data_IF_792335666121
#
_entry.id   IF_792335666121
#
_cell.length_a   1.000
_cell.length_b   1.000
_cell.length_c   1.000
_cell.angle_alpha   90.00
_cell.angle_beta   90.00
_cell.angle_gamma   90.00
#
_symmetry.space_group_name_H-M   'P 1'
#
loop_
_entity.id
_entity.type
_entity.pdbx_description
1 polymer ?
#
# COMPACT_ATOMS: atom_id res chain seq x y z
N UNK A 1 -14.48 -6.04 -0.66
CA UNK A 1 -13.11 -6.01 -0.30
C UNK A 1 -12.63 -5.92 -1.05
N UNK A 2 -12.93 -6.68 -2.48
CA UNK A 2 -11.71 -7.31 -3.58
C UNK A 2 -11.62 -5.52 -4.61
N UNK A 3 -12.83 -4.45 -4.33
CA UNK A 3 -12.77 -3.25 -5.11
C UNK A 3 -12.03 -2.45 -3.92
N UNK A 4 -12.19 -2.29 -2.81
CA UNK A 4 -11.52 -1.54 -2.48
C UNK A 4 -9.91 -1.66 -2.23
N UNK A 5 -9.18 -3.43 -2.16
CA UNK A 5 -7.91 -3.46 -2.51
C UNK A 5 -7.81 -3.08 -3.32
N UNK A 6 -8.13 -3.45 -4.46
CA UNK A 6 -7.73 -2.24 -5.93
C UNK A 6 -7.38 -1.19 -5.64
N UNK A 7 -8.35 -0.39 -5.36
CA UNK A 7 -8.30 0.90 -4.98
C UNK A 7 -7.15 1.27 -3.86
N UNK A 8 -6.80 0.58 -2.80
CA UNK A 8 -5.48 0.67 -2.50
C UNK A 8 -4.68 0.52 -3.28
N UNK A 9 -4.33 -0.23 -3.73
CA UNK A 9 -3.39 -0.56 -4.98
C UNK A 9 -3.25 0.39 -5.38
N UNK A 10 -4.28 1.15 -6.52
CA UNK A 10 -4.17 2.25 -6.81
C UNK A 10 -3.79 3.71 -6.45
N UNK A 11 -4.18 3.57 -5.15
CA UNK A 11 -3.48 4.54 -4.18
C UNK A 11 -2.19 4.85 -4.31
N UNK A 12 -1.41 4.04 -4.11
CA UNK A 12 0.06 3.34 -3.52
C UNK A 12 0.62 3.35 -5.37
N UNK A 13 -0.02 3.31 -5.97
CA UNK A 13 1.02 3.70 -7.20
C UNK A 13 0.65 5.15 -7.72
N UNK A 14 -0.87 5.35 -7.58
CA UNK A 14 -0.01 7.02 -7.18
C UNK A 14 0.69 7.52 -6.67
N UNK A 15 0.36 7.51 -4.96
CA UNK A 15 1.68 8.15 -4.79
C UNK A 15 3.20 7.68 -5.26
N UNK A 16 3.50 6.53 -5.78
CA UNK A 16 4.69 6.46 -6.25
C UNK A 16 4.62 7.00 -7.68
N UNK A 17 3.78 7.35 -8.28
CA UNK A 17 3.85 8.48 -9.42
C UNK A 17 4.21 9.25 -9.62
N UNK A 18 3.10 10.46 -7.99
CA UNK A 18 3.41 11.41 -7.54
C UNK A 18 4.68 11.83 -7.08
N UNK A 19 5.74 11.23 -6.40
CA UNK A 19 6.84 10.93 -5.63
C UNK A 19 7.75 10.94 -6.81
N UNK A 20 7.91 10.66 -8.20
CA UNK A 20 8.79 10.18 -9.41
C UNK A 20 8.45 11.39 -10.18
N UNK A 21 7.08 12.58 -10.15
CA UNK A 21 6.88 13.85 -10.82
C UNK A 21 7.59 14.87 -9.79
N UNK A 22 7.82 14.58 -8.39
CA UNK A 22 8.51 15.60 -7.81
C UNK A 22 9.56 15.48 -8.19
N UNK A 23 10.78 14.06 -7.59
CA UNK A 23 11.74 13.97 -8.12
C UNK A 23 12.43 14.43 -9.38
N UNK A 24 11.64 14.34 -10.68
CA UNK A 24 11.92 15.07 -12.00
C UNK A 24 12.62 16.29 -12.13
N UNK A 25 11.91 17.50 -10.73
CA UNK A 25 12.07 18.86 -11.29
C UNK A 25 12.09 19.61 -12.70
N UNK A 26 11.35 18.82 -13.67
CA UNK A 26 11.34 19.12 -14.94
C UNK A 26 10.33 19.88 -14.91
N UNK A 27 10.14 21.20 -15.48
CA UNK A 27 8.75 21.94 -16.09
C UNK A 27 7.96 21.49 -16.93
N UNK A 28 8.67 20.15 -17.95
CA UNK A 28 7.83 19.22 -18.91
C UNK A 28 6.86 18.11 -17.78
N UNK A 29 5.82 17.57 -17.92
CA UNK A 29 5.47 16.34 -17.86
C UNK A 29 6.00 14.91 -18.54
N UNK A 30 7.17 15.65 -19.34
CA UNK A 30 7.42 13.96 -20.01
C UNK A 30 8.22 13.33 -19.26
N UNK A 31 7.81 11.90 -18.55
CA UNK A 31 8.94 11.31 -18.26
C UNK A 31 9.54 10.44 -18.81
N UNK A 32 11.12 10.26 -18.96
CA UNK A 32 11.90 9.78 -19.38
C UNK A 32 11.21 7.91 -20.03
N UNK A 33 11.59 7.61 -20.84
CA UNK A 33 11.61 5.66 -21.27
C UNK A 33 11.85 5.25 -19.72
N UNK A 34 13.24 5.58 -19.05
CA UNK A 34 13.61 4.88 -17.94
C UNK A 34 12.50 4.58 -16.64
N UNK A 35 11.69 6.21 -16.87
CA UNK A 35 10.88 6.72 -15.74
C UNK A 35 9.61 5.63 -16.05
N UNK A 36 8.78 5.63 -17.31
CA UNK A 36 8.34 4.69 -17.65
C UNK A 36 8.65 3.36 -17.14
N UNK A 37 9.00 2.73 -17.71
CA UNK A 37 9.90 1.45 -17.23
C UNK A 37 9.75 1.10 -15.43
N UNK A 38 10.60 2.27 -14.47
CA UNK A 38 10.15 1.87 -13.54
C UNK A 38 8.84 2.17 -12.83
N UNK A 39 8.46 2.56 -13.52
CA UNK A 39 6.91 2.76 -13.03
C UNK A 39 6.09 1.54 -13.47
N UNK A 40 6.17 1.06 -14.66
CA UNK A 40 5.37 -0.22 -15.14
C UNK A 40 5.62 -1.52 -13.75
N UNK A 41 7.11 -1.58 -13.63
CA UNK A 41 8.02 -2.36 -13.09
C UNK A 41 7.12 -2.03 -11.28
N UNK A 42 7.19 -0.97 -11.23
CA UNK A 42 6.41 -1.20 -9.44
C UNK A 42 5.34 -1.17 -9.31
N UNK A 43 4.21 -0.93 -10.64
CA UNK A 43 2.79 -0.99 -11.02
C UNK A 43 2.56 -2.91 -10.53
N UNK A 44 3.38 -3.40 -11.42
CA UNK A 44 3.26 -5.05 -12.00
C UNK A 44 4.03 -5.52 -10.65
N UNK A 45 5.01 -5.37 -10.02
CA UNK A 45 5.70 -5.88 -8.93
C UNK A 45 4.70 -5.78 -8.07
N UNK A 46 3.30 -4.83 -7.71
CA UNK A 46 2.75 -4.76 -6.41
C UNK A 46 1.67 -6.08 -6.44
N UNK A 47 1.71 -7.19 -5.39
CA UNK A 47 1.46 -8.46 -4.92
C UNK A 47 0.31 -8.32 -3.86
N UNK A 48 -0.64 -9.32 -3.91
CA UNK A 48 -1.56 -9.29 -2.87
C UNK A 48 -1.87 -10.69 -2.56
N UNK A 49 -1.32 -10.68 -1.70
CA UNK A 49 -1.42 -12.23 -1.07
C UNK A 49 -2.68 -12.16 0.39
N UNK A 50 -3.81 -12.82 0.20
CA UNK A 50 -5.29 -13.73 0.68
C UNK A 50 -4.42 -14.35 1.97
N UNK A 51 -4.78 -13.80 3.37
CA UNK A 51 -4.53 -14.98 4.34
C UNK A 51 -6.10 -15.52 5.23
N UNK A 52 -6.26 -15.73 6.03
CA UNK A 52 -7.61 -16.33 6.87
C UNK A 52 -7.49 -15.12 7.70
N UNK A 53 -6.59 -14.25 8.07
CA UNK A 53 -6.24 -13.37 9.16
C UNK A 53 -6.72 -11.86 8.84
N UNK A 54 -5.45 -11.80 7.44
CA UNK A 54 -4.95 -11.23 6.94
C UNK A 54 -4.50 -11.13 5.66
N UNK A 55 -5.00 -9.55 4.51
CA UNK A 55 -4.65 -9.80 3.32
C UNK A 55 -3.70 -8.87 3.15
N UNK A 56 -2.31 -9.18 2.97
CA UNK A 56 -0.83 -8.63 2.72
C UNK A 56 -0.86 -8.29 1.42
N UNK A 57 0.14 -7.18 1.47
CA UNK A 57 0.08 -6.14 -0.03
C UNK A 57 1.67 -6.37 0.07
N UNK A 58 2.40 -7.00 -0.97
CA UNK A 58 3.56 -7.15 -1.08
C UNK A 58 4.28 -6.03 -2.64
N UNK A 59 5.17 -4.86 -2.19
CA UNK A 59 5.42 -4.03 -3.12
C UNK A 59 6.46 -5.04 -4.07
N UNK A 60 7.14 -4.71 -4.78
CA UNK A 60 7.50 -4.62 -6.21
C UNK A 60 9.18 -5.43 -5.59
N UNK A 61 9.74 -4.97 -4.50
CA UNK A 61 11.11 -5.05 -4.04
C UNK A 61 11.16 -6.07 -3.25
N UNK A 62 10.09 -7.18 -3.33
CA UNK A 62 10.02 -8.46 -2.23
C UNK A 62 9.72 -7.58 -0.45
N UNK A 63 9.69 -6.40 -0.45
CA UNK A 63 9.33 -5.68 0.76
C UNK A 63 7.76 -5.80 1.19
N UNK A 64 7.31 -6.30 2.03
CA UNK A 64 5.95 -5.96 2.39
C UNK A 64 5.43 -4.35 2.59
N UNK A 65 4.77 -4.16 2.12
CA UNK A 65 3.87 -3.22 2.16
C UNK A 65 3.23 -2.49 3.28
N UNK A 66 1.66 -3.43 3.73
CA UNK A 66 1.30 -3.17 4.59
C UNK A 66 0.33 -4.84 4.50
N UNK A 67 -0.62 -4.95 5.87
CA UNK A 67 -1.54 -5.38 6.07
C UNK A 67 -3.40 -5.09 5.69
N UNK A 68 -3.67 -5.81 5.82
CA UNK A 68 -5.40 -5.35 5.73
C UNK A 68 -6.29 -6.66 7.11
N UNK A 69 -7.18 -5.82 7.84
CA UNK A 69 -7.05 -7.13 8.18
C UNK A 69 -8.86 -7.79 7.67
N UNK A 70 -8.81 -9.10 7.51
CA UNK A 70 -9.89 -10.03 7.01
C UNK A 70 -10.50 -10.23 7.60
N UNK A 71 -10.75 -10.12 8.84
CA UNK A 71 -11.45 -11.12 9.58
C UNK A 71 -12.55 -9.40 10.66
N UNK A 72 -13.80 -10.37 11.02
CA UNK A 72 -14.56 -9.52 11.85
C UNK A 72 -14.46 -9.84 13.16
N UNK A 73 -13.74 -11.05 13.91
CA UNK A 73 -13.64 -11.39 15.14
C UNK A 73 -12.17 -10.78 15.56
N UNK A 74 -11.55 -9.62 15.11
CA UNK A 74 -10.37 -9.73 15.66
C UNK A 74 -11.07 -8.48 16.63
N UNK A 75 -10.15 -8.89 17.82
CA UNK A 75 -9.88 -8.04 19.10
C UNK A 75 -9.64 -6.54 19.42
N UNK A 76 -8.80 -6.15 18.46
CA UNK A 76 -8.46 -4.86 18.32
C UNK A 76 -9.03 -4.10 17.00
N UNK A 77 -8.87 -4.81 15.93
CA UNK A 77 -9.00 -4.15 14.69
C UNK A 77 -10.24 -4.57 13.99
N UNK A 78 -11.16 -3.64 12.84
CA UNK A 78 -11.95 -4.28 12.53
C UNK A 78 -11.64 -4.55 10.87
N UNK A 79 -12.50 -5.19 10.43
CA UNK A 79 -12.37 -5.62 8.74
C UNK A 79 -11.68 -4.31 8.49
N UNK A 80 -10.66 -4.53 7.37
CA UNK A 80 -10.04 -3.58 6.50
C UNK A 80 -9.49 -2.72 6.80
N UNK A 81 -9.44 -2.81 8.77
CA UNK A 81 -7.96 -2.13 8.85
C UNK A 81 -6.80 -2.10 8.25
N UNK A 82 -5.81 -0.98 7.76
CA UNK A 82 -4.66 -1.02 7.11
C UNK A 82 -3.90 -1.43 8.45
N UNK A 83 -2.40 -2.36 8.39
CA UNK A 83 -2.20 -1.98 9.52
C UNK A 83 -0.20 -2.27 9.14
N UNK A 84 0.57 -1.32 9.57
CA UNK A 84 2.04 -1.52 9.37
C UNK A 84 2.46 -2.61 9.18
N UNK A 85 3.69 -3.34 8.61
CA UNK A 85 4.12 -4.67 8.69
C UNK A 85 5.07 -4.55 10.20
N UNK A 86 5.40 -6.12 10.64
CA UNK A 86 6.40 -5.79 11.99
C UNK A 86 7.47 -6.95 11.52
N UNK A 87 7.20 -7.59 10.42
CA UNK A 87 7.49 -8.48 9.53
C UNK A 87 7.07 -9.26 8.47
N UNK A 88 7.76 -9.84 7.70
CA UNK A 88 7.44 -10.40 6.43
C UNK A 88 5.94 -11.56 6.76
N UNK A 89 5.93 -12.05 7.63
CA UNK A 89 4.60 -12.70 7.72
C UNK A 89 3.22 -12.01 8.96
N UNK A 90 3.70 -10.73 9.79
CA UNK A 90 2.58 -10.27 10.90
C UNK A 90 2.67 -9.11 10.56
N UNK A 91 1.45 -8.14 10.92
CA UNK A 91 1.59 -6.23 11.02
C UNK A 91 2.15 -6.55 12.86
N UNK A 92 2.33 -5.16 12.67
CA UNK A 92 2.32 -4.52 13.92
C UNK A 92 0.67 -4.21 14.67
N UNK A 93 1.04 -5.07 15.73
CA UNK A 93 -0.64 -4.68 16.33
C UNK A 93 -0.95 -3.48 17.32
N UNK A 94 -0.25 -1.85 17.33
CA UNK A 94 -0.28 -0.79 17.86
C UNK A 94 -1.23 -0.15 17.54
N UNK A 95 -1.68 -0.15 16.43
CA UNK A 95 -2.90 0.66 16.02
C UNK A 95 -3.08 0.79 14.49
N UNK A 96 -4.19 0.93 13.83
CA UNK A 96 -4.76 0.74 12.88
C UNK A 96 -3.98 2.23 11.84
N UNK A 97 -3.85 2.29 10.64
CA UNK A 97 -3.51 2.93 9.72
C UNK A 97 -4.45 4.12 9.00
N UNK A 98 -5.54 3.51 9.54
CA UNK A 98 -6.86 3.89 8.26
C UNK A 98 -7.74 2.44 8.17
N UNK A 99 -8.68 2.65 7.22
CA UNK A 99 -9.71 1.41 6.99
C UNK A 99 -10.41 1.51 5.44
N UNK A 100 -10.03 0.84 4.90
CA UNK A 100 -9.99 0.89 3.54
C UNK A 100 -11.26 1.05 2.80
N UNK A 101 -12.38 0.40 4.09
CA UNK A 101 -14.44 0.43 3.61
C UNK A 101 -14.53 1.81 3.94
N UNK A 102 -14.16 2.51 5.03
CA UNK A 102 -14.35 4.05 5.38
C UNK A 102 -13.41 5.20 4.52
N UNK A 103 -12.62 4.60 3.90
CA UNK A 103 -11.40 5.43 3.46
C UNK A 103 -10.75 6.11 4.46
N UNK A 104 -10.84 7.60 4.29
CA UNK A 104 -9.63 8.69 5.23
C UNK A 104 -8.34 8.14 5.26
N UNK A 105 -7.53 7.42 4.74
CA UNK A 105 -6.21 6.86 5.28
C UNK A 105 -4.84 7.54 4.23
N UNK A 106 -4.11 7.83 5.01
CA UNK A 106 -2.84 9.03 3.84
C UNK A 106 -2.34 7.19 3.38
N UNK A 107 -1.79 7.94 2.36
CA UNK A 107 -0.86 6.69 1.51
C UNK A 107 0.37 7.17 1.52
N UNK A 108 1.82 6.34 1.61
CA UNK A 108 3.05 6.02 0.80
C UNK A 108 2.94 4.97 0.08
N UNK A 109 3.90 5.16 -1.11
CA UNK A 109 4.07 3.96 -1.83
C UNK A 109 5.01 3.34 -1.23
N UNK A 110 6.00 3.83 -0.26
CA UNK A 110 6.55 3.00 1.19
C UNK A 110 6.58 2.40 2.32
N UNK A 111 4.57 2.79 2.59
CA UNK A 111 4.17 1.71 3.41
C UNK A 111 3.47 2.45 4.17
N UNK A 112 2.10 1.80 5.17
CA UNK A 112 1.37 2.97 5.60
C UNK A 112 2.15 3.89 6.79
N UNK A 113 1.83 4.87 7.02
CA UNK A 113 2.06 5.68 8.13
C UNK A 113 2.21 4.99 9.06
N UNK A 114 4.06 5.88 9.46
CA UNK A 114 3.91 5.46 10.83
C UNK A 114 3.12 6.51 12.49
N UNK A 115 2.77 5.66 13.54
CA UNK A 115 2.22 6.66 14.13
C UNK A 115 2.93 7.87 14.89
N UNK A 116 2.74 9.37 14.81
CA UNK A 116 3.31 10.35 15.09
C UNK A 116 3.11 10.46 16.81
#
# INVERSE_FOLDING_TARGET
>A
MQQQIEKLVDDIVTDYLTWQYACAGRRDRDISSVQKEMFEDFKNGISVSEGRKYIKIISNRGSVWGFIVNTDTDKKFRKGDILKPAGWNAPARNAARGNILDGGYMIQWTGPLYLK
#
